data_IF_128975719700
#
_entry.id   IF_128975719700
#
_cell.length_a   1.000
_cell.length_b   1.000
_cell.length_c   1.000
_cell.angle_alpha   90.00
_cell.angle_beta   90.00
_cell.angle_gamma   90.00
#
_symmetry.space_group_name_H-M   'P 1'
#
loop_
_entity.id
_entity.type
_entity.pdbx_description
1 polymer ?
#
# COMPACT_ATOMS: atom_id res chain seq x y z
N UNK A 1 27.61 -22.39 28.34
CA UNK A 1 27.19 -23.65 29.40
C UNK A 1 27.98 -23.70 30.52
N UNK A 2 27.29 -23.63 31.40
CA UNK A 2 27.71 -23.62 33.11
C UNK A 2 27.95 -25.35 33.29
N UNK A 3 28.86 -25.65 33.69
CA UNK A 3 28.90 -26.79 34.37
C UNK A 3 29.06 -26.73 35.98
N UNK A 4 28.07 -27.86 36.39
CA UNK A 4 28.12 -27.82 37.72
C UNK A 4 28.95 -29.21 38.66
N UNK A 5 29.91 -28.84 39.09
CA UNK A 5 31.42 -29.69 39.47
C UNK A 5 30.89 -30.08 40.82
N UNK A 6 29.92 -29.62 41.91
CA UNK A 6 29.68 -30.42 42.98
C UNK A 6 28.04 -30.14 43.41
N UNK A 7 27.72 -31.48 44.25
CA UNK A 7 26.13 -31.05 44.66
C UNK A 7 26.30 -30.02 45.41
N UNK A 8 24.87 -29.21 45.32
CA UNK A 8 24.93 -28.22 46.05
C UNK A 8 23.14 -26.94 45.05
N UNK A 9 22.54 -26.40 45.59
CA UNK A 9 21.71 -25.24 45.33
C UNK A 9 22.60 -24.18 44.19
N UNK A 10 22.24 -24.27 42.67
CA UNK A 10 22.67 -23.68 41.67
C UNK A 10 21.41 -22.61 41.27
N UNK A 11 21.71 -21.67 41.26
CA UNK A 11 20.77 -20.17 40.37
C UNK A 11 21.53 -20.15 39.31
N UNK A 12 20.38 -20.00 38.29
CA UNK A 12 21.18 -19.88 36.81
C UNK A 12 19.90 -18.87 36.74
N UNK A 13 20.38 -18.05 36.37
CA UNK A 13 19.53 -16.44 36.05
C UNK A 13 19.35 -16.12 34.55
N UNK A 14 18.14 -16.84 34.14
CA UNK A 14 18.05 -16.36 32.59
C UNK A 14 17.87 -14.79 32.80
N UNK A 15 18.36 -14.14 32.16
CA UNK A 15 18.07 -12.79 31.18
C UNK A 15 16.73 -12.66 30.37
N UNK A 16 16.13 -13.57 30.52
CA UNK A 16 14.29 -13.25 30.06
C UNK A 16 14.32 -11.58 30.10
N UNK A 17 15.49 -10.59 29.88
CA UNK A 17 14.79 -9.27 29.82
C UNK A 17 13.77 -9.31 28.96
N UNK A 18 13.06 -8.22 29.38
CA UNK A 18 11.48 -7.68 28.43
C UNK A 18 12.10 -8.15 27.53
N UNK A 19 11.31 -8.61 26.60
CA UNK A 19 11.70 -8.46 24.74
C UNK A 19 11.07 -7.37 24.89
N UNK A 20 12.09 -6.32 24.33
CA UNK A 20 11.62 -4.82 23.63
C UNK A 20 10.33 -5.39 22.80
N UNK A 21 9.07 -4.48 22.93
CA UNK A 21 8.44 -4.50 22.43
C UNK A 21 8.51 -3.46 21.17
N UNK A 22 9.24 -4.43 20.39
CA UNK A 22 9.43 -3.60 19.12
C UNK A 22 8.28 -3.73 18.28
N UNK A 23 7.87 -2.48 18.38
CA UNK A 23 7.03 -1.75 17.48
C UNK A 23 7.05 -2.32 16.24
N UNK A 24 6.17 -3.03 15.64
CA UNK A 24 5.80 -3.41 13.90
C UNK A 24 5.72 -2.41 13.28
N UNK A 25 7.22 -2.51 12.60
CA UNK A 25 7.60 -1.02 11.52
C UNK A 25 6.10 -0.86 10.84
N UNK A 26 5.88 0.59 11.27
CA UNK A 26 4.41 1.42 11.07
C UNK A 26 4.95 2.13 9.42
N UNK A 27 6.17 2.10 9.05
CA UNK A 27 6.59 2.70 7.90
C UNK A 27 6.35 2.42 7.24
N UNK A 28 5.69 0.75 7.17
CA UNK A 28 4.98 0.48 5.60
C UNK A 28 3.58 -0.13 5.95
N UNK A 29 2.44 0.65 5.25
CA UNK A 29 1.12 1.06 4.85
C UNK A 29 0.57 0.14 3.21
N UNK A 30 -0.49 -0.34 3.62
CA UNK A 30 -1.68 -1.05 2.38
C UNK A 30 -2.92 -0.33 2.39
N UNK A 31 -2.81 0.25 1.27
CA UNK A 31 -4.48 1.24 0.80
C UNK A 31 -4.88 0.49 -0.14
N UNK A 32 -6.67 0.51 0.16
CA UNK A 32 -7.64 0.04 -0.65
C UNK A 32 -8.31 1.36 -0.88
N UNK A 33 -8.41 1.75 -2.28
CA UNK A 33 -9.50 2.86 -2.79
C UNK A 33 -9.82 2.63 -3.96
N UNK A 34 -11.08 3.83 -4.53
CA UNK A 34 -10.86 4.67 -5.84
C UNK A 34 -9.79 5.68 -6.17
N UNK A 35 -8.93 5.18 -7.76
CA UNK A 35 -8.12 6.27 -7.73
C UNK A 35 -8.60 6.88 -9.43
N UNK A 36 -7.81 7.71 -9.58
CA UNK A 36 -8.07 8.38 -10.97
C UNK A 36 -7.66 7.76 -12.03
N UNK A 37 -6.70 6.91 -11.68
CA UNK A 37 -6.21 5.98 -13.54
C UNK A 37 -5.04 4.66 -12.52
N UNK A 38 -4.79 3.66 -12.92
CA UNK A 38 -3.79 2.68 -12.32
C UNK A 38 -4.43 1.50 -12.35
N UNK A 39 -3.54 0.41 -11.94
CA UNK A 39 -4.37 -0.59 -12.02
C UNK A 39 -5.23 -1.42 -11.59
N UNK A 40 -6.26 -2.11 -11.67
CA UNK A 40 -7.52 -2.64 -10.57
C UNK A 40 -7.35 -3.96 -10.43
N UNK A 41 -6.15 -4.43 -11.02
CA UNK A 41 -6.06 -6.02 -10.94
C UNK A 41 -4.86 -6.78 -11.35
N UNK A 42 -4.27 -7.54 -10.62
CA UNK A 42 -2.93 -8.25 -9.98
C UNK A 42 -2.69 -7.74 -8.52
N UNK A 43 -1.20 -7.59 -8.68
CA UNK A 43 -0.66 -7.49 -7.18
C UNK A 43 -0.51 -5.79 -6.98
N UNK A 44 -0.67 -5.48 -6.10
CA UNK A 44 -0.80 -4.34 -5.42
C UNK A 44 0.50 -3.33 -6.18
N UNK A 45 0.22 -2.17 -5.89
CA UNK A 45 1.45 -1.40 -6.63
C UNK A 45 2.55 -0.43 -5.44
N UNK A 46 3.60 -0.65 -5.27
CA UNK A 46 4.24 0.04 -4.82
C UNK A 46 4.84 0.93 -4.80
N UNK A 47 4.86 1.63 -4.11
CA UNK A 47 4.76 3.48 -3.73
C UNK A 47 5.88 4.24 -2.80
N UNK A 48 6.83 4.78 -3.28
CA UNK A 48 7.56 5.19 -2.14
C UNK A 48 7.24 6.69 -1.49
N UNK A 49 6.55 7.38 -2.08
CA UNK A 49 6.19 8.76 -1.82
C UNK A 49 4.99 9.20 -2.29
N UNK A 50 4.29 10.34 -2.06
CA UNK A 50 3.25 11.17 -2.94
C UNK A 50 3.35 11.16 -4.10
N UNK A 51 4.57 11.61 -4.53
CA UNK A 51 4.59 12.45 -6.03
C UNK A 51 4.95 10.64 -6.72
N UNK A 52 5.14 9.76 -6.72
CA UNK A 52 5.29 8.54 -6.94
C UNK A 52 3.64 7.97 -7.13
N UNK A 53 3.09 8.11 -6.17
CA UNK A 53 1.89 8.10 -5.89
C UNK A 53 0.88 8.39 -7.44
N UNK A 54 0.92 9.75 -7.40
CA UNK A 54 0.33 11.03 -8.34
C UNK A 54 0.89 10.57 -9.50
N UNK A 55 2.17 9.89 -9.88
CA UNK A 55 2.40 9.35 -11.26
C UNK A 55 1.65 8.45 -11.10
N UNK A 56 1.42 7.39 -10.51
CA UNK A 56 1.07 6.35 -10.75
C UNK A 56 -0.58 5.77 -11.15
N UNK A 57 -0.90 6.58 -10.21
CA UNK A 57 -2.20 6.78 -9.64
C UNK A 57 -3.30 8.00 -9.90
N UNK A 58 -2.57 9.11 -10.38
CA UNK A 58 -3.16 10.21 -10.88
C UNK A 58 -3.30 11.05 -9.48
N UNK A 59 -4.43 12.42 -9.18
CA UNK A 59 -4.38 13.25 -8.36
C UNK A 59 -5.53 13.06 -7.50
N UNK A 60 -5.86 13.90 -6.69
CA UNK A 60 -7.45 13.86 -5.84
C UNK A 60 -8.24 13.64 -6.27
N UNK A 61 -9.35 12.89 -6.35
CA UNK A 61 -10.62 13.32 -7.38
C UNK A 61 -11.75 13.78 -6.51
N UNK A 62 -12.82 14.50 -7.33
CA UNK A 62 -13.41 15.83 -7.01
C UNK A 62 -14.57 14.89 -6.19
N UNK A 63 -15.33 15.56 -5.18
CA UNK A 63 -16.34 15.06 -4.07
C UNK A 63 -17.56 15.42 -5.35
N UNK A 64 -17.70 16.31 -6.24
CA UNK A 64 -18.90 16.09 -7.02
C UNK A 64 -19.28 14.53 -8.12
N UNK A 65 -18.14 14.42 -8.27
CA UNK A 65 -18.14 12.83 -8.83
C UNK A 65 -18.07 11.88 -7.90
N UNK A 66 -17.00 11.35 -7.14
CA UNK A 66 -16.43 10.48 -5.94
C UNK A 66 -17.49 10.48 -4.55
N UNK A 67 -17.75 11.97 -4.02
CA UNK A 67 -18.57 12.11 -2.57
C UNK A 67 -17.55 11.19 -1.93
N UNK A 68 -17.75 10.49 -0.75
CA UNK A 68 -16.88 10.06 0.58
C UNK A 68 -15.95 8.95 -0.24
N UNK A 69 -16.00 8.80 -1.35
CA UNK A 69 -15.18 7.64 -1.73
C UNK A 69 -13.62 8.10 -2.49
N UNK A 70 -13.26 9.37 -2.14
CA UNK A 70 -12.81 9.90 -2.63
C UNK A 70 -10.93 10.07 -1.65
N UNK A 71 -11.18 9.24 -0.59
CA UNK A 71 -10.07 9.63 0.51
C UNK A 71 -8.87 8.82 0.20
N UNK A 72 -8.55 7.60 -1.03
CA UNK A 72 -7.53 7.13 -1.18
C UNK A 72 -6.38 8.05 -1.27
N UNK A 73 -6.56 8.96 -2.15
CA UNK A 73 -5.25 10.06 -2.03
C UNK A 73 -5.20 10.83 -1.33
N UNK A 74 -5.52 11.51 -0.02
CA UNK A 74 -5.67 11.79 1.12
C UNK A 74 -4.99 11.16 2.24
N UNK A 75 -5.59 9.89 2.19
CA UNK A 75 -5.04 9.26 3.39
C UNK A 75 -3.20 8.62 2.71
N UNK A 76 -3.06 8.40 1.26
CA UNK A 76 -1.64 8.28 0.72
C UNK A 76 -1.12 9.15 1.60
N UNK A 77 -1.24 10.65 1.03
CA UNK A 77 -0.33 12.04 1.45
C UNK A 77 -0.21 11.96 2.65
N UNK A 78 -1.46 12.07 3.54
CA UNK A 78 -1.48 11.95 5.01
C UNK A 78 0.11 10.99 5.56
N UNK A 79 0.04 10.13 5.30
CA UNK A 79 0.45 8.73 5.70
C UNK A 79 2.17 9.41 5.16
N UNK A 80 2.76 9.23 4.07
CA UNK A 80 3.75 10.13 3.69
C UNK A 80 4.17 11.77 4.56
N UNK A 81 3.14 12.11 4.60
CA UNK A 81 3.28 13.63 5.32
C UNK A 81 3.70 13.04 6.56
N UNK A 82 3.53 12.10 7.76
CA UNK A 82 3.79 11.68 8.83
C UNK A 82 4.51 10.44 9.16
N UNK A 83 5.50 10.35 8.53
CA UNK A 83 6.79 9.56 8.25
C UNK A 83 6.43 8.80 7.32
N UNK A 84 5.64 8.27 6.55
CA UNK A 84 5.52 7.11 6.20
C UNK A 84 7.07 6.77 5.17
N UNK A 85 6.83 5.70 4.60
CA UNK A 85 8.27 4.71 4.07
C UNK A 85 7.62 4.38 3.13
N UNK A 86 6.91 3.78 2.48
CA UNK A 86 6.43 2.99 1.71
C UNK A 86 5.31 2.57 1.82
N UNK A 87 4.15 2.46 1.02
CA UNK A 87 2.69 2.00 0.63
C UNK A 87 2.83 0.67 -0.60
N UNK A 88 1.96 0.28 -0.37
CA UNK A 88 1.08 -0.77 -1.22
C UNK A 88 -0.16 -0.42 -1.54
N UNK A 89 -0.31 -0.22 -2.81
CA UNK A 89 -1.15 0.71 -3.10
C UNK A 89 -2.35 -0.18 -4.30
N UNK A 90 -3.55 -0.54 -4.05
CA UNK A 90 -4.75 -1.24 -4.62
C UNK A 90 -5.80 -0.53 -5.22
N UNK A 91 -6.39 -0.17 -6.76
CA UNK A 91 -7.22 0.74 -6.84
C UNK A 91 -8.17 -0.39 -6.89
N UNK A 92 -9.56 0.16 -7.17
CA UNK A 92 -10.76 -0.67 -7.40
C UNK A 92 -11.61 0.56 -7.79
N UNK A 93 -11.94 -0.48 -8.75
CA UNK A 93 -13.30 0.22 -9.96
C UNK A 93 -14.31 -0.16 -9.47
N UNK A 94 -15.86 0.25 -10.38
CA UNK A 94 -16.73 -0.34 -9.91
C UNK A 94 -17.07 -1.26 -11.76
N UNK A 95 -18.18 -2.30 -11.44
CA UNK A 95 -18.49 -3.29 -12.09
C UNK A 95 -18.48 -3.42 -13.60
N UNK A 96 -18.69 -1.72 -14.06
CA UNK A 96 -19.38 -1.49 -15.21
C UNK A 96 -18.06 -0.55 -15.59
N UNK A 97 -16.79 -0.52 -14.95
CA UNK A 97 -15.60 0.47 -15.49
C UNK A 97 -15.50 -0.05 -16.83
N UNK A 98 -15.68 0.59 -17.77
CA UNK A 98 -14.59 0.35 -19.21
C UNK A 98 -13.55 0.80 -19.40
N UNK A 99 -12.93 -0.10 -20.25
CA UNK A 99 -11.62 0.85 -20.61
C UNK A 99 -11.89 1.23 -22.03
N UNK A 100 -11.15 2.53 -22.27
CA UNK A 100 -11.53 3.47 -22.99
C UNK A 100 -10.72 2.79 -24.57
N UNK A 101 -11.55 2.54 -25.56
CA UNK A 101 -11.15 1.76 -27.27
C UNK A 101 -11.10 3.06 -27.95
N UNK A 102 -9.92 2.95 -29.35
CA UNK A 102 -10.47 3.88 -30.29
C UNK A 102 -9.66 2.65 -31.28
N UNK A 103 -11.07 2.56 -32.46
CA UNK A 103 -10.87 1.75 -33.43
C UNK A 103 -10.25 2.58 -34.93
N UNK A 104 -9.29 2.97 -35.50
CA UNK A 104 -8.99 3.04 -36.84
C UNK A 104 -8.71 2.18 -38.04
N UNK A 105 -9.26 2.11 -38.83
CA UNK A 105 -9.53 1.66 -39.73
C UNK A 105 -9.93 -0.13 -39.54
N UNK A 106 -9.66 -0.60 -40.75
CA UNK A 106 -10.04 -2.02 -40.36
C UNK A 106 -8.75 -3.03 -40.39
N UNK A 107 -9.41 -3.74 -38.98
CA UNK A 107 -7.80 -4.55 -38.01
C UNK A 107 -6.99 -3.49 -37.49
N UNK A 108 -7.22 -1.97 -37.19
CA UNK A 108 -6.35 -1.87 -35.94
C UNK A 108 -7.57 -1.31 -34.95
N UNK A 109 -7.19 -1.46 -33.59
CA UNK A 109 -7.58 -1.01 -32.11
C UNK A 109 -6.61 -1.03 -31.20
N UNK A 110 -6.79 0.60 -31.19
CA UNK A 110 -6.09 0.79 -29.78
C UNK A 110 -7.34 0.66 -28.39
N UNK A 111 -6.57 -0.31 -27.23
CA UNK A 111 -7.07 -0.06 -25.97
C UNK A 111 -6.61 0.44 -24.84
N UNK A 112 -7.01 1.01 -23.60
CA UNK A 112 -6.27 1.29 -22.52
C UNK A 112 -6.02 0.51 -22.16
N UNK A 113 -4.86 0.33 -21.17
CA UNK A 113 -4.50 -1.06 -20.26
C UNK A 113 -5.27 -1.23 -19.19
N UNK A 114 -6.38 -0.13 -18.76
CA UNK A 114 -7.25 -0.05 -17.42
C UNK A 114 -8.23 0.40 -17.47
N UNK A 115 -9.43 0.91 -16.62
CA UNK A 115 -10.40 1.90 -16.85
C UNK A 115 -10.17 3.32 -16.37
N UNK A 116 -10.31 4.46 -17.44
CA UNK A 116 -10.19 5.67 -16.61
C UNK A 116 -11.01 5.92 -15.13
#
# INVERSE_FOLDING_TARGET
MAEYLSPGVYVEEFDSGPAPMQGVSTSTAGFVGLAEKGPVSGAPVFVTGISDFHRKFGGYLQKSEFGEYRYLAHAVSHFFANGGARAFVMRVAPSDAAVAGLSCGEGLRFEAKNPG
#
